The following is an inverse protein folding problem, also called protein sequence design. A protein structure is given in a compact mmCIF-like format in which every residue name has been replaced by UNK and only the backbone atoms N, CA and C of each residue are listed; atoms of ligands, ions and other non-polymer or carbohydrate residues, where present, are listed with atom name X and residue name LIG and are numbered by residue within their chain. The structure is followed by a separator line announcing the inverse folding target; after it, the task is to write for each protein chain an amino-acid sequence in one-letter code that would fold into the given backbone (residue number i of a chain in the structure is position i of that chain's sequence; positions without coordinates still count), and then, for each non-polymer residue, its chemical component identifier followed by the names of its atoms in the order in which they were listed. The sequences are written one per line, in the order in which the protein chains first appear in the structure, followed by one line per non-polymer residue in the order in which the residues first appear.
data_IF_764499668124
#
_entry.id   IF_764499668124
#
_cell.length_a   1.000
_cell.length_b   1.000
_cell.length_c   1.000
_cell.angle_alpha   90.00
_cell.angle_beta   90.00
_cell.angle_gamma   90.00
#
_symmetry.space_group_name_H-M   'P 1'
#
loop_
_entity.id
_entity.type
_entity.pdbx_description
1 polymer ?
#
# COMPACT_ATOMS: atom_id res chain seq x y z
N UNK A 1 -7.30 -1.53 18.84
CA UNK A 1 -7.20 -1.50 16.99
C UNK A 1 -6.98 -0.43 16.52
N UNK A 2 -7.52 1.10 16.42
CA UNK A 2 -7.31 2.62 16.01
C UNK A 2 -5.55 2.83 16.16
N UNK A 3 -5.22 2.80 16.96
CA UNK A 3 -3.99 2.91 17.48
C UNK A 3 -2.62 2.38 16.38
N UNK A 4 -3.14 0.45 16.38
CA UNK A 4 -2.27 -0.65 15.29
C UNK A 4 -2.68 -0.32 14.02
N UNK A 5 -3.75 -0.21 13.44
CA UNK A 5 -4.57 0.65 12.37
C UNK A 5 -3.45 1.97 11.81
N UNK A 6 -3.37 2.81 12.23
CA UNK A 6 -2.72 4.13 12.21
C UNK A 6 -1.20 3.58 11.95
N UNK A 7 -0.98 2.60 13.18
CA UNK A 7 0.69 2.57 12.69
C UNK A 7 1.16 1.55 11.55
N UNK A 8 0.15 0.62 11.16
CA UNK A 8 0.22 -0.09 10.69
C UNK A 8 -0.01 0.73 8.92
N UNK A 9 -1.07 1.84 8.62
CA UNK A 9 -0.73 2.31 7.46
C UNK A 9 0.18 3.73 7.43
N UNK A 10 0.93 3.97 8.57
CA UNK A 10 1.67 4.90 8.43
C UNK A 10 2.98 3.66 8.51
N UNK A 11 3.46 2.30 8.67
CA UNK A 11 4.64 1.99 7.82
C UNK A 11 4.58 1.76 6.75
N UNK A 12 3.18 0.87 7.04
CA UNK A 12 3.65 0.27 5.30
C UNK A 12 3.35 1.73 4.02
N UNK A 13 2.84 3.36 4.45
CA UNK A 13 2.99 4.11 4.30
C UNK A 13 3.97 4.63 3.48
N UNK A 14 5.07 4.78 4.59
CA UNK A 14 6.69 4.80 3.95
C UNK A 14 7.30 3.86 3.48
N UNK A 15 7.08 2.55 3.70
CA UNK A 15 7.87 1.36 3.73
C UNK A 15 7.52 1.18 1.66
N UNK A 16 6.37 0.86 1.40
CA UNK A 16 5.80 0.75 0.23
C UNK A 16 6.98 1.69 -1.24
N UNK A 17 6.62 2.98 -0.89
CA UNK A 17 7.28 3.77 -1.68
C UNK A 17 8.97 3.80 -1.56
N UNK A 18 9.56 3.45 -0.36
CA UNK A 18 11.03 3.16 -0.15
C UNK A 18 11.24 2.27 -0.42
N UNK A 19 10.11 1.03 -0.58
CA UNK A 19 10.64 -0.70 -1.29
C UNK A 19 10.99 -0.21 -2.93
N UNK A 20 9.68 0.45 -3.50
CA UNK A 20 9.69 0.88 -4.89
C UNK A 20 10.83 1.23 -5.16
N UNK A 21 11.22 2.36 -4.72
CA UNK A 21 12.84 3.72 -4.88
C UNK A 21 13.93 2.50 -4.82
N UNK A 22 13.80 1.58 -4.07
CA UNK A 22 15.23 0.86 -3.95
C UNK A 22 14.88 -0.53 -5.38
N UNK A 23 13.59 -0.91 -5.34
CA UNK A 23 13.62 -1.95 -6.28
C UNK A 23 13.88 -1.22 -7.74
N UNK A 24 13.54 -0.40 -8.05
CA UNK A 24 14.00 0.22 -9.50
C UNK A 24 15.05 2.00 -9.32
N UNK A 25 15.84 1.54 -7.96
CA UNK A 25 17.09 2.42 -7.90
C UNK A 25 17.92 2.22 -9.24
N UNK A 26 18.36 1.57 -10.28
CA UNK A 26 18.93 1.73 -11.50
C UNK A 26 18.21 2.39 -12.28
N UNK A 27 16.90 2.06 -12.50
CA UNK A 27 16.19 3.02 -13.75
C UNK A 27 15.97 4.55 -13.39
N UNK A 28 16.07 4.85 -11.81
CA UNK A 28 16.39 6.20 -11.36
C UNK A 28 17.55 6.70 -11.52
N UNK A 29 18.68 5.90 -11.64
CA UNK A 29 19.84 6.71 -12.16
C UNK A 29 20.24 6.93 -13.34
N UNK A 30 19.20 5.97 -13.77
CA UNK A 30 19.42 5.50 -15.62
C UNK A 30 18.00 6.44 -16.58
N UNK A 31 17.52 6.95 -15.65
CA UNK A 31 16.15 7.77 -16.00
C UNK A 31 15.19 6.99 -16.94
N UNK A 32 15.37 5.83 -16.59
CA UNK A 32 14.36 4.51 -17.41
C UNK A 32 13.00 4.46 -17.01
N UNK A 33 12.97 5.10 -15.58
CA UNK A 33 11.71 4.57 -14.89
C UNK A 33 10.29 4.66 -15.84
N UNK A 34 9.25 3.71 -15.19
CA UNK A 34 7.95 4.15 -15.73
C UNK A 34 7.38 5.24 -14.89
N UNK A 35 7.75 6.45 -15.46
CA UNK A 35 7.24 7.46 -13.79
C UNK A 35 5.72 7.01 -13.47
N UNK A 36 4.49 6.69 -14.01
CA UNK A 36 3.33 6.38 -13.82
C UNK A 36 3.27 5.60 -12.56
N UNK A 37 3.94 4.24 -12.89
CA UNK A 37 3.99 3.05 -11.93
C UNK A 37 4.39 3.60 -10.46
N UNK A 38 5.62 4.34 -10.89
CA UNK A 38 6.36 4.53 -9.17
C UNK A 38 5.72 5.85 -8.94
N UNK A 39 4.85 6.64 -9.60
CA UNK A 39 4.29 7.70 -8.64
C UNK A 39 3.08 7.02 -8.00
N UNK A 40 2.53 6.26 -8.41
CA UNK A 40 1.31 5.47 -8.15
C UNK A 40 2.01 4.67 -6.50
N UNK A 41 2.92 4.40 -6.29
CA UNK A 41 3.57 4.01 -5.51
C UNK A 41 3.54 4.83 -3.97
N UNK A 42 4.27 5.92 -4.45
CA UNK A 42 4.33 7.58 -3.70
C UNK A 42 2.90 7.79 -2.96
N UNK A 43 2.47 7.93 -4.32
CA UNK A 43 0.51 8.81 -3.99
C UNK A 43 0.33 7.72 -3.60
N UNK A 44 -0.02 6.51 -2.95
CA UNK A 44 -0.39 5.57 -2.13
C UNK A 44 -0.12 5.41 -1.05
N UNK A 45 1.77 5.72 -0.98
CA UNK A 45 2.13 6.12 0.53
C UNK A 45 1.66 7.46 0.89
N UNK A 46 1.60 8.34 0.26
CA UNK A 46 0.82 9.71 0.63
C UNK A 46 -0.72 9.68 1.32
N UNK A 47 -1.49 8.69 0.45
CA UNK A 47 -2.64 8.14 0.73
C UNK A 47 -2.97 7.98 2.42
N UNK A 48 -1.88 6.72 2.60
CA UNK A 48 -1.82 5.67 3.69
C UNK A 48 -1.40 6.73 5.26
N UNK A 49 -0.45 7.89 4.35
CA UNK A 49 0.17 8.56 5.84
C UNK A 49 -1.35 9.51 6.25
N UNK A 50 -1.97 10.09 5.25
CA UNK A 50 -2.55 11.09 5.34
C UNK A 50 -4.35 10.82 5.97
N UNK A 51 -4.46 9.30 5.44
CA UNK A 51 -5.83 8.93 6.42
C UNK A 51 -5.18 8.36 7.70
N UNK A 52 -3.95 8.18 7.82
CA UNK A 52 -3.45 7.55 9.21
C UNK A 52 -3.58 8.89 10.46
N UNK A 53 -3.05 9.75 9.67
CA UNK A 53 -2.84 11.39 10.29
C UNK A 53 -4.26 11.96 10.54
N UNK A 54 -5.12 11.71 9.74
CA UNK A 54 -6.77 12.29 9.79
C UNK A 54 -7.45 11.40 10.67
N UNK A 55 -7.42 10.42 11.09
CA UNK A 55 -7.62 8.85 11.46
C UNK A 55 -7.44 9.60 13.25
N UNK A 56 -6.65 10.37 13.74
CA UNK A 56 -6.14 10.84 14.63
C UNK A 56 -7.08 12.42 15.49
N UNK A 57 -7.17 12.90 14.39
CA UNK A 57 -7.21 14.64 14.11
C UNK A 57 -9.28 15.10 13.70
N UNK A 58 -9.85 13.93 13.26
CA UNK A 58 -11.09 14.48 12.49
C UNK A 58 -11.97 13.40 12.96
N UNK A 59 -13.05 14.17 12.67
CA UNK A 59 -14.01 13.48 13.57
C UNK A 59 -14.14 12.32 12.18
N UNK A 60 -14.04 12.46 10.45
CA UNK A 60 -14.43 11.35 9.92
C UNK A 60 -12.99 10.68 9.00
N UNK A 61 -12.23 10.98 10.00
CA UNK A 61 -10.62 10.92 9.61
C UNK A 61 -10.53 9.59 9.81
N UNK A 62 -11.21 8.30 10.10
CA UNK A 62 -11.16 6.84 10.35
C UNK A 62 -11.78 6.72 8.83
N UNK A 63 -12.89 7.45 8.41
CA UNK A 63 -13.48 6.85 6.79
C UNK A 63 -12.72 7.21 5.86
N UNK A 64 -12.01 8.53 5.99
CA UNK A 64 -10.06 8.57 5.16
C UNK A 64 -9.43 7.52 5.40
N UNK A 65 -9.43 7.07 6.45
CA UNK A 65 -8.35 5.70 6.52
C UNK A 65 -8.51 4.63 5.84
N UNK A 66 -10.16 4.42 6.02
CA UNK A 66 -10.66 3.05 5.22
C UNK A 66 -10.65 3.11 4.07
N UNK A 67 -10.52 4.72 3.32
CA UNK A 67 -10.82 5.23 1.70
C UNK A 67 -9.18 4.82 1.58
N UNK A 68 -8.18 5.45 2.21
CA UNK A 68 -6.97 5.08 1.71
C UNK A 68 -6.35 3.44 2.18
N UNK A 69 -6.85 2.59 2.91
CA UNK A 69 -6.59 1.34 2.77
C UNK A 69 -7.34 0.34 1.46
N UNK A 70 -9.10 1.38 0.96
CA UNK A 70 -9.36 0.55 -0.05
C UNK A 70 -8.52 0.85 -1.44
N UNK A 71 -7.87 2.09 -1.40
CA UNK A 71 -6.80 2.25 -2.32
C UNK A 71 -5.87 1.56 -2.46
N UNK A 72 -5.03 0.63 -1.38
CA UNK A 72 -4.15 0.14 -1.16
C UNK A 72 -4.50 -1.09 -1.79
N UNK A 73 -5.56 -1.45 -1.35
CA UNK A 73 -6.05 -2.83 -1.82
C UNK A 73 -6.23 -2.83 -3.44
N UNK A 74 -7.21 -2.05 -4.15
CA UNK A 74 -7.05 -2.05 -5.51
C UNK A 74 -5.26 -2.34 -5.96
N UNK A 75 -4.76 -1.10 -5.20
CA UNK A 75 -3.35 -0.99 -6.03
C UNK A 75 -2.59 -2.47 -6.07
N UNK A 76 -2.59 -2.93 -4.69
CA UNK A 76 -2.13 -4.30 -4.03
C UNK A 76 -2.62 -5.75 -4.89
N UNK A 77 -3.74 -5.49 -5.29
CA UNK A 77 -4.33 -6.41 -6.07
C UNK A 77 -4.10 -5.81 -7.34
N UNK A 78 -3.88 -5.31 -8.28
CA UNK A 78 -3.28 -5.05 -9.77
C UNK A 78 -1.80 -5.23 -9.86
N UNK A 79 -1.10 -5.04 -8.65
CA UNK A 79 0.76 -5.00 -8.52
C UNK A 79 0.89 -6.61 -8.39
N UNK A 80 -0.03 -7.53 -7.60
CA UNK A 80 0.31 -8.66 -7.01
C UNK A 80 0.05 -9.34 -8.66
N UNK A 81 -1.30 -9.41 -9.09
CA UNK A 81 -1.69 -10.39 -10.32
C UNK A 81 -0.99 -10.03 -11.56
N UNK A 82 -0.27 -8.80 -11.88
CA UNK A 82 0.49 -8.60 -12.71
C UNK A 82 1.92 -9.19 -12.79
N UNK A 83 2.43 -9.44 -11.33
CA UNK A 83 3.44 -9.89 -11.06
C UNK A 83 3.12 -11.50 -11.39
N UNK A 84 2.37 -11.93 -10.84
CA UNK A 84 1.90 -13.47 -11.35
C UNK A 84 1.99 -13.58 -12.45
N UNK A 85 1.24 -12.56 -13.68
CA UNK A 85 1.35 -13.37 -15.07
C UNK A 85 3.13 -12.82 -15.48
N UNK A 86 3.48 -12.45 -14.63
CA UNK A 86 5.44 -12.14 -15.32
C UNK A 86 6.08 -12.82 -14.62
N UNK A 87 5.39 -13.78 -14.14
CA UNK A 87 6.52 -14.89 -13.30
C UNK A 87 8.10 -15.21 -14.10
N UNK A 88 7.83 -15.44 -15.53
CA UNK A 88 8.87 -16.04 -15.98
C UNK A 88 9.60 -14.95 -16.42
N UNK A 89 9.39 -13.61 -15.98
CA UNK A 89 9.87 -12.67 -16.66
C UNK A 89 10.89 -11.77 -15.32
N UNK A 90 12.22 -11.23 -15.41
CA UNK A 90 13.25 -10.87 -14.27
C UNK A 90 12.53 -9.47 -13.70
N UNK A 91 12.17 -9.45 -12.56
CA UNK A 91 12.20 -8.49 -11.92
C UNK A 91 13.19 -7.42 -11.85
N UNK A 92 13.22 -5.79 -12.06
CA UNK A 92 14.02 -4.81 -12.04
C UNK A 92 14.68 -4.76 -11.06
N UNK A 93 14.29 -5.45 -9.72
CA UNK A 93 15.45 -5.43 -8.55
C UNK A 93 16.47 -6.70 -8.81
N UNK A 94 16.32 -7.65 -9.78
CA UNK A 94 17.23 -8.63 -9.71
C UNK A 94 16.82 -9.94 -9.05
N UNK A 95 15.95 -9.77 -7.89
CA UNK A 95 15.56 -10.30 -6.64
C UNK A 95 14.51 -11.76 -7.91
N UNK A 96 14.49 -13.21 -7.42
CA UNK A 96 13.36 -13.69 -7.80
C UNK A 96 12.19 -13.37 -8.14
N UNK A 97 11.07 -13.69 -9.43
CA UNK A 97 10.00 -13.30 -9.41
C UNK A 97 9.02 -13.67 -8.08
N UNK A 98 9.43 -15.02 -7.87
CA UNK A 98 8.42 -16.03 -6.80
C UNK A 98 8.47 -14.87 -5.69
N UNK A 99 10.08 -14.27 -5.13
CA UNK A 99 9.87 -13.48 -4.15
C UNK A 99 8.69 -12.52 -4.08
N UNK A 100 9.38 -11.64 -5.03
CA UNK A 100 8.62 -10.42 -5.23
C UNK A 100 7.03 -10.58 -4.94
N UNK A 101 6.02 -11.84 -6.06
CA UNK A 101 4.77 -11.34 -5.89
C UNK A 101 4.54 -12.23 -4.50
N UNK A 102 5.58 -13.07 -3.74
CA UNK A 102 5.53 -13.53 -2.44
C UNK A 102 4.89 -12.51 -1.44
N UNK A 103 6.17 -11.27 -1.63
CA UNK A 103 5.90 -9.85 -1.00
C UNK A 103 4.84 -9.00 -1.02
N UNK A 104 4.12 -9.24 -3.00
CA UNK A 104 3.15 -8.42 -2.81
C UNK A 104 1.65 -9.32 -2.27
N UNK A 105 2.07 -10.60 -2.48
CA UNK A 105 0.73 -11.38 -1.96
C UNK A 105 -0.05 -10.65 0.07
N UNK A 106 1.81 -10.65 0.29
CA UNK A 106 1.59 -10.64 1.55
C UNK A 106 1.37 -8.82 1.97
N UNK A 107 1.38 -8.11 1.03
CA UNK A 107 1.23 -6.55 1.31
C UNK A 107 -0.27 -6.59 0.79
N UNK A 108 -0.88 -7.20 -0.21
CA UNK A 108 -2.29 -7.15 -0.09
C UNK A 108 -3.33 -7.92 1.13
N UNK A 109 -2.80 -8.99 1.67
CA UNK A 109 -3.56 -9.38 2.82
C UNK A 109 -3.33 -8.43 3.84
N UNK A 110 -2.47 -7.68 4.13
CA UNK A 110 -2.50 -6.69 5.06
C UNK A 110 -3.42 -5.65 4.92
N UNK A 111 -3.04 -5.49 3.66
CA UNK A 111 -4.35 -4.38 2.63
C UNK A 111 -5.82 -4.30 3.27
N UNK A 112 -5.83 -6.00 3.26
CA UNK A 112 -7.64 -6.32 3.60
C UNK A 112 -7.68 -6.09 5.02
N UNK A 113 -6.72 -6.68 5.77
CA UNK A 113 -6.65 -6.68 6.97
C UNK A 113 -6.94 -5.05 7.73
N UNK A 114 -5.53 -4.33 7.27
CA UNK A 114 -6.28 -2.82 7.43
C UNK A 114 -7.81 -1.93 6.72
N UNK A 115 -8.49 -2.38 5.74
CA UNK A 115 -9.27 -2.12 5.45
C UNK A 115 -10.98 -2.59 6.38
N UNK A 116 -10.85 -3.97 6.42
CA UNK A 116 -11.68 -4.45 7.35
C UNK A 116 -11.80 -3.76 8.41
N UNK A 117 -10.56 -4.06 9.34
CA UNK A 117 -10.50 -3.43 10.70
C UNK A 117 -10.67 -1.64 10.71
N UNK A 118 -10.61 -0.86 9.71
CA UNK A 118 -11.29 0.82 9.53
C UNK A 118 -12.35 0.39 9.46
N UNK A 119 -13.10 0.01 8.46
CA UNK A 119 -14.71 -0.92 8.22
C UNK A 119 -15.66 -0.90 9.50
N UNK A 120 -14.87 -1.80 9.85
CA UNK A 120 -15.60 -2.49 11.35
C UNK A 120 -15.55 -1.30 12.33
N UNK A 121 -14.25 -0.61 12.84
CA UNK A 121 -14.10 0.28 13.56
C UNK A 121 -15.10 2.00 13.43
N UNK A 122 -15.40 1.99 12.28
CA UNK A 122 -16.43 3.20 11.69
C UNK A 122 -17.76 2.72 11.85
N UNK A 123 -18.28 1.79 11.85
CA UNK A 123 -19.59 0.92 12.10
C UNK A 123 -20.03 0.70 13.19
N UNK A 124 -19.24 0.21 14.49
CA UNK A 124 -19.38 -0.07 16.06
C UNK A 124 -19.47 1.76 16.32
N UNK A 125 -18.75 3.02 15.82
CA UNK A 125 -19.15 3.86 16.18
C UNK A 125 -20.37 4.82 15.85
N UNK A 126 -20.51 4.30 14.84
CA UNK A 126 -22.08 4.69 13.99
C UNK A 126 -23.43 4.25 14.63
N UNK A 127 -23.50 2.98 15.55
CA UNK A 127 -24.52 2.45 16.12
C UNK A 127 -24.68 3.40 17.43
N UNK A 128 -25.68 3.88 18.09
CA UNK A 128 -26.10 4.49 19.10
C UNK A 128 -25.82 4.03 20.50
#
# INVERSE_FOLDING_TARGET
MLRFNRTLALLIGVVTPALETFRRWHQLITLTVPWPAYLDDVLLGAFLIVGAWRAGHAPRGRLILAAAWGVLCGHAYGSFFDQLAALDSPDPSGFAPALVVTIKGFGLVLGVIGLVTSVVAQEAKRTP
#
